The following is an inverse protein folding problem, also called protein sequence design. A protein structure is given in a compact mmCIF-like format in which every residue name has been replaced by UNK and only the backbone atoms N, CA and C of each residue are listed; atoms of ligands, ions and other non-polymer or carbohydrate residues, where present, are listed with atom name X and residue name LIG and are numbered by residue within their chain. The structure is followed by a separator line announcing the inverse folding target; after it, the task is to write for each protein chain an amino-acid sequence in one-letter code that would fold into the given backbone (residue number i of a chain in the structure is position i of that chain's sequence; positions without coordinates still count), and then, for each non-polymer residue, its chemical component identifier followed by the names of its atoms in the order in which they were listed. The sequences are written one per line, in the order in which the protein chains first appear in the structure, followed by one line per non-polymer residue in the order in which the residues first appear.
data_IF_448602934826
#
_entry.id   IF_448602934826
#
_cell.length_a   1.000
_cell.length_b   1.000
_cell.length_c   1.000
_cell.angle_alpha   90.00
_cell.angle_beta   90.00
_cell.angle_gamma   90.00
#
_symmetry.space_group_name_H-M   'P 1'
#
loop_
_entity.id
_entity.type
_entity.pdbx_description
1 polymer ?
#
# COMPACT_ATOMS: atom_id res chain seq x y z
N UNK A 1 -12.45 10.36 1.51
CA UNK A 1 -12.16 9.96 0.54
C UNK A 1 -10.84 10.17 0.12
N UNK A 2 -10.39 11.30 0.70
CA UNK A 2 -9.05 11.30 0.21
C UNK A 2 -7.70 10.25 1.01
N UNK A 3 -8.18 9.88 2.30
CA UNK A 3 -6.95 8.86 3.25
C UNK A 3 -6.94 7.45 2.51
N UNK A 4 -8.19 6.84 1.46
CA UNK A 4 -8.01 5.62 0.97
C UNK A 4 -7.88 5.91 -0.09
N UNK A 5 -7.32 6.57 -1.11
CA UNK A 5 -6.86 7.05 -1.96
C UNK A 5 -5.50 7.03 -2.09
N UNK A 6 -4.66 7.64 -0.91
CA UNK A 6 -3.54 8.18 -0.52
C UNK A 6 -2.89 6.70 -0.15
N UNK A 7 -3.83 5.70 0.57
CA UNK A 7 -3.03 4.49 0.55
C UNK A 7 -3.06 3.66 -0.05
N UNK A 8 -3.84 3.53 -1.23
CA UNK A 8 -4.20 2.69 -2.40
C UNK A 8 -2.88 3.22 -3.34
N UNK A 9 -2.45 4.52 -3.33
CA UNK A 9 -1.74 4.90 -4.69
C UNK A 9 -0.62 4.13 -3.96
N UNK A 10 -0.20 3.59 -2.70
CA UNK A 10 0.89 3.81 -2.21
C UNK A 10 1.12 1.95 -2.71
N UNK A 11 2.28 1.22 -2.70
CA UNK A 11 2.59 -0.20 -2.99
C UNK A 11 2.09 -0.82 -1.60
N UNK A 12 2.07 -1.88 -2.12
CA UNK A 12 1.51 -2.94 -0.22
C UNK A 12 2.20 -3.35 0.47
N UNK A 13 3.60 -2.74 0.42
CA UNK A 13 5.15 -3.15 0.69
C UNK A 13 5.45 -1.65 1.73
N UNK A 14 4.79 -0.90 1.29
CA UNK A 14 5.41 0.39 2.19
C UNK A 14 3.55 1.25 2.00
N UNK A 15 2.72 1.08 2.62
CA UNK A 15 1.29 1.53 3.40
C UNK A 15 1.67 2.19 5.09
N UNK A 16 3.10 3.05 5.29
CA UNK A 16 2.76 4.10 5.84
C UNK A 16 2.76 5.61 5.35
N UNK A 17 2.13 6.04 6.12
CA UNK A 17 1.52 7.77 5.81
C UNK A 17 1.78 8.34 7.02
N UNK A 18 2.33 9.34 7.38
CA UNK A 18 2.82 10.33 8.55
C UNK A 18 1.35 11.53 8.52
N UNK A 19 1.56 11.69 9.56
CA UNK A 19 0.51 12.62 10.12
C UNK A 19 0.35 14.22 9.25
N UNK A 20 1.64 14.57 8.95
CA UNK A 20 1.93 15.93 8.12
C UNK A 20 1.27 15.66 6.49
N UNK A 21 1.55 14.11 6.14
CA UNK A 21 1.22 13.95 4.76
C UNK A 21 -0.30 14.02 4.52
N UNK A 22 -1.14 13.15 5.79
CA UNK A 22 -2.18 13.33 5.70
C UNK A 22 -3.04 14.76 5.90
N UNK A 23 -1.71 15.73 6.96
CA UNK A 23 -2.49 16.88 7.65
C UNK A 23 -2.72 17.72 5.74
N UNK A 24 -1.42 17.80 4.88
CA UNK A 24 -1.24 18.76 3.85
C UNK A 24 -2.27 18.14 2.94
N UNK A 25 -2.83 17.08 2.77
CA UNK A 25 -3.98 16.08 1.75
C UNK A 25 -5.24 16.30 1.66
N UNK A 26 -5.49 16.46 3.25
CA UNK A 26 -6.88 16.75 3.90
C UNK A 26 -7.37 18.10 4.03
N UNK A 27 -6.21 18.68 4.15
CA UNK A 27 -5.87 20.66 4.57
C UNK A 27 -7.07 20.58 6.18
N UNK A 28 -6.40 19.05 6.94
CA UNK A 28 -6.80 19.58 8.50
C UNK A 28 -5.93 20.15 9.09
N UNK A 29 -6.22 20.90 10.32
CA UNK A 29 -5.00 20.24 11.26
C UNK A 29 -4.26 19.66 11.86
N UNK A 30 -2.91 19.44 12.10
CA UNK A 30 -2.53 18.40 12.63
C UNK A 30 -3.20 16.87 13.81
N UNK A 31 -3.59 18.52 14.68
CA UNK A 31 -4.60 17.81 16.02
C UNK A 31 -5.65 16.91 15.46
N UNK A 32 -6.82 17.37 14.53
CA UNK A 32 -7.51 16.21 14.24
C UNK A 32 -7.19 15.12 12.89
N UNK A 33 -5.99 14.56 12.86
CA UNK A 33 -5.43 13.89 11.89
C UNK A 33 -5.67 12.71 12.38
N UNK A 34 -5.97 12.54 13.67
CA UNK A 34 -5.74 11.31 14.23
C UNK A 34 -7.47 11.21 14.93
N UNK A 35 -7.92 11.99 14.51
CA UNK A 35 -9.67 11.75 14.89
C UNK A 35 -9.81 11.33 13.67
N UNK A 36 -10.01 11.89 12.45
CA UNK A 36 -10.15 11.48 11.17
C UNK A 36 -9.83 9.80 11.04
N UNK A 37 -8.67 9.54 11.31
CA UNK A 37 -7.97 8.16 11.16
C UNK A 37 -8.96 7.00 12.50
N UNK A 38 -9.18 7.57 13.28
CA UNK A 38 -9.75 6.64 14.53
C UNK A 38 -11.26 6.33 14.13
N UNK A 39 -11.90 7.31 13.25
CA UNK A 39 -13.27 7.48 12.51
C UNK A 39 -13.11 6.61 10.90
N UNK A 40 -12.23 6.87 10.48
CA UNK A 40 -12.38 5.43 9.11
C UNK A 40 -11.83 4.51 9.92
N UNK A 41 -11.08 3.99 11.33
CA UNK A 41 -11.11 2.78 11.73
C UNK A 41 -12.20 1.93 11.56
N UNK A 42 -13.08 3.13 12.70
CA UNK A 42 -14.37 2.61 13.53
C UNK A 42 -15.57 2.03 12.23
N UNK A 43 -15.36 3.09 11.60
CA UNK A 43 -16.59 2.69 10.30
C UNK A 43 -15.79 1.76 9.50
N UNK A 44 -14.91 0.99 9.61
CA UNK A 44 -14.12 -0.38 8.55
C UNK A 44 -13.75 0.40 7.27
N UNK A 45 -13.49 1.41 7.09
CA UNK A 45 -13.10 1.92 5.96
C UNK A 45 -11.44 1.30 5.02
N UNK A 46 -11.21 1.43 6.55
CA UNK A 46 -9.52 1.21 6.60
C UNK A 46 -9.48 0.45 7.73
N UNK A 47 -8.30 -0.63 7.61
CA UNK A 47 -7.63 -1.39 8.63
C UNK A 47 -6.12 -1.37 9.02
N UNK A 48 -5.76 -1.24 9.91
CA UNK A 48 -4.54 -0.46 10.55
C UNK A 48 -4.29 -0.17 12.20
N UNK A 49 -2.75 0.09 12.03
CA UNK A 49 -1.87 0.80 13.42
C UNK A 49 -2.13 1.99 13.21
N UNK A 50 -2.06 2.81 14.36
CA UNK A 50 -1.60 4.57 14.82
C UNK A 50 -0.74 4.39 15.80
N UNK A 51 1.04 4.93 15.46
CA UNK A 51 1.73 4.94 16.32
C UNK A 51 1.81 6.67 16.08
N UNK A 52 1.39 7.34 17.14
CA UNK A 52 1.20 8.63 17.42
C UNK A 52 2.38 9.11 18.13
N UNK A 53 3.53 8.28 18.47
CA UNK A 53 4.99 8.60 19.20
C UNK A 53 5.84 9.12 17.74
N UNK A 54 5.57 8.40 16.99
CA UNK A 54 6.20 8.85 15.30
C UNK A 54 5.73 9.60 14.62
N UNK A 55 3.80 9.97 15.17
CA UNK A 55 3.21 10.17 13.94
C UNK A 55 2.90 9.44 12.50
N UNK A 56 2.81 8.31 12.91
CA UNK A 56 2.51 7.59 11.81
C UNK A 56 1.60 6.47 11.97
N UNK A 57 0.75 6.18 10.61
CA UNK A 57 -0.20 5.23 10.49
C UNK A 57 0.36 4.00 9.40
N UNK A 58 0.23 3.29 10.01
CA UNK A 58 0.29 1.53 9.73
C UNK A 58 -0.77 1.00 8.81
N UNK A 59 -1.02 1.48 7.35
CA UNK A 59 -2.54 0.93 6.67
C UNK A 59 -2.14 -0.30 6.38
N UNK A 60 -3.00 -1.15 6.52
CA UNK A 60 -3.20 -3.06 6.38
C UNK A 60 -3.77 -3.01 5.12
N UNK A 61 -5.36 -2.38 5.43
CA UNK A 61 -6.09 -2.59 4.36
C UNK A 61 -7.00 -1.60 3.84
N UNK A 62 -7.57 -1.60 2.70
CA UNK A 62 -8.61 -0.95 2.31
C UNK A 62 -9.63 -1.12 1.67
N UNK A 63 -11.16 -0.57 1.90
CA UNK A 63 -12.37 -0.89 1.30
C UNK A 63 -12.32 -0.63 -0.33
N UNK A 64 -12.24 -1.93 -1.07
CA UNK A 64 -12.89 -2.06 -2.08
C UNK A 64 -13.76 -1.32 -2.32
N UNK A 65 -13.50 -0.10 -3.88
CA UNK A 65 -14.13 0.81 -4.41
C UNK A 65 -14.34 0.46 -5.92
N UNK A 66 -14.96 1.07 -6.41
CA UNK A 66 -15.11 1.42 -7.96
C UNK A 66 -13.93 2.43 -8.27
N UNK A 67 -13.18 1.54 -9.33
CA UNK A 67 -11.90 2.26 -9.53
C UNK A 67 -12.07 2.95 -11.43
N UNK A 68 -11.67 4.03 -11.13
CA UNK A 68 -11.13 4.91 -12.69
C UNK A 68 -10.10 4.10 -13.46
N UNK A 69 -10.23 4.20 -14.97
CA UNK A 69 -9.11 3.41 -15.98
C UNK A 69 -8.07 4.05 -15.58
N UNK A 70 -7.58 5.27 -14.84
CA UNK A 70 -6.15 5.13 -14.65
C UNK A 70 -5.31 4.44 -13.65
N UNK A 71 -6.53 4.08 -12.20
CA UNK A 71 -5.95 3.47 -11.54
C UNK A 71 -6.06 2.11 -12.13
N UNK A 72 -7.23 1.43 -12.24
CA UNK A 72 -6.72 -0.12 -13.38
C UNK A 72 -5.38 -0.20 -14.13
N UNK A 73 -5.19 0.85 -15.11
CA UNK A 73 -4.24 0.99 -15.24
C UNK A 73 -2.65 0.39 -14.40
N UNK A 74 -2.24 1.40 -13.22
CA UNK A 74 -1.54 1.44 -12.55
C UNK A 74 -1.51 0.06 -12.00
N UNK A 75 -2.54 -0.62 -11.93
CA UNK A 75 -2.61 -2.01 -11.16
C UNK A 75 -2.14 -3.31 -12.37
N UNK A 76 -2.35 -2.80 -13.33
CA UNK A 76 -1.65 -3.50 -14.66
C UNK A 76 -0.62 -3.08 -14.73
N UNK A 77 -0.07 -2.37 -14.12
CA UNK A 77 1.61 -2.09 -14.38
C UNK A 77 2.17 -2.77 -13.11
N UNK A 78 1.52 -2.84 -11.90
CA UNK A 78 2.38 -3.87 -10.55
C UNK A 78 1.89 -5.11 -11.08
N UNK A 79 0.81 -5.34 -11.37
CA UNK A 79 0.77 -7.19 -11.78
C UNK A 79 2.22 -7.18 -13.34
N UNK A 80 2.42 -6.79 -13.94
CA UNK A 80 3.56 -6.62 -14.95
C UNK A 80 4.85 -6.45 -14.18
N UNK A 81 4.95 -5.94 -13.28
CA UNK A 81 6.29 -6.01 -12.38
C UNK A 81 6.30 -7.17 -11.77
N UNK A 82 5.39 -7.32 -11.26
CA UNK A 82 5.04 -8.79 -10.12
C UNK A 82 6.09 -9.82 -11.19
N UNK A 83 4.96 -10.40 -12.50
CA UNK A 83 5.38 -11.22 -13.57
C UNK A 83 6.83 -10.94 -13.56
N UNK A 84 7.38 -9.96 -13.82
CA UNK A 84 9.00 -9.84 -14.60
C UNK A 84 9.77 -10.13 -13.05
N UNK A 85 9.10 -9.93 -12.16
CA UNK A 85 9.56 -10.13 -10.48
C UNK A 85 9.76 -11.61 -10.35
N UNK A 86 8.90 -12.62 -10.55
CA UNK A 86 8.37 -13.80 -10.68
C UNK A 86 9.42 -14.62 -11.59
N UNK A 87 9.47 -14.08 -13.08
CA UNK A 87 10.31 -14.64 -14.01
C UNK A 87 11.64 -14.92 -13.79
N UNK A 88 11.77 -14.01 -13.59
CA UNK A 88 13.56 -13.03 -12.97
C UNK A 88 14.23 -14.53 -11.96
N UNK A 89 12.75 -14.87 -10.96
CA UNK A 89 13.34 -15.44 -9.83
C UNK A 89 13.29 -17.18 -10.28
N UNK A 90 12.46 -17.01 -11.26
CA UNK A 90 12.61 -18.55 -12.00
C UNK A 90 14.33 -19.31 -12.68
N UNK A 91 14.30 -17.86 -13.68
CA UNK A 91 15.42 -18.25 -13.79
C UNK A 91 16.81 -18.06 -13.57
N UNK A 92 16.38 -17.51 -12.52
CA UNK A 92 17.41 -17.82 -11.45
C UNK A 92 17.53 -19.28 -10.67
N UNK A 93 16.58 -19.91 -10.60
CA UNK A 93 16.53 -20.95 -9.77
C UNK A 93 17.00 -21.65 -10.86
N UNK A 94 16.67 -21.52 -11.81
CA UNK A 94 16.97 -22.92 -13.04
C UNK A 94 18.50 -22.78 -13.05
N UNK A 95 19.38 -21.63 -13.42
CA UNK A 95 20.79 -21.81 -13.14
C UNK A 95 21.31 -22.58 -12.28
N UNK A 96 20.44 -21.83 -11.04
CA UNK A 96 21.06 -22.94 -9.66
C UNK A 96 21.05 -24.10 -9.14
N UNK A 97 19.66 -24.97 -9.99
CA UNK A 97 19.11 -25.85 -9.62
C UNK A 97 19.92 -27.01 -10.58
N UNK A 98 20.36 -26.23 -11.87
CA UNK A 98 20.62 -27.07 -12.94
C UNK A 98 22.29 -28.41 -12.32
N UNK A 99 23.01 -27.45 -11.50
CA UNK A 99 24.23 -28.07 -10.76
C UNK A 99 23.99 -29.36 -9.86
N UNK A 100 22.38 -29.23 -9.35
CA UNK A 100 22.13 -29.98 -8.05
C UNK A 100 21.32 -30.75 -8.92
N UNK A 101 20.43 -31.08 -9.96
CA UNK A 101 19.75 -32.23 -10.58
C UNK A 101 20.39 -32.98 -11.62
N UNK A 102 21.20 -32.34 -12.13
CA UNK A 102 22.52 -33.20 -12.74
C UNK A 102 23.58 -34.34 -12.45
N UNK A 103 23.24 -34.12 -10.91
CA UNK A 103 23.75 -35.14 -10.42
C UNK A 103 23.20 -36.64 -10.19
#
# INVERSE_FOLDING_TARGET
ICLMEMTFKRPANNRQLSFDEISAETKLPLGEVELLVMKALSLQLVKGRIDQVDQKVQMTWVQPRVLDLQQIATMQMRLNQWITDVKSMEMLLESKAQDILTL
#
